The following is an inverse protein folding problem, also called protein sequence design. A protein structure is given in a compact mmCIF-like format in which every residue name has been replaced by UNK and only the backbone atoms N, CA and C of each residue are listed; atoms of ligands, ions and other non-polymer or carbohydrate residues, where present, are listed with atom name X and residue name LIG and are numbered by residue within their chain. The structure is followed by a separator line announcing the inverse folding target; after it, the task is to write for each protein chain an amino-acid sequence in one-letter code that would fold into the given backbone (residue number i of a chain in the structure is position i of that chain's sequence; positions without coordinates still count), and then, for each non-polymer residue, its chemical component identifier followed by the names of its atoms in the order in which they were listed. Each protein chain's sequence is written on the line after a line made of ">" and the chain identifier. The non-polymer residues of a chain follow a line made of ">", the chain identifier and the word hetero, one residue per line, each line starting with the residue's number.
data_IF_615347076677
#
_entry.id   IF_615347076677
#
_cell.length_a   1.000
_cell.length_b   1.000
_cell.length_c   1.000
_cell.angle_alpha   90.00
_cell.angle_beta   90.00
_cell.angle_gamma   90.00
#
_symmetry.space_group_name_H-M   'P 1'
#
loop_
_entity.id
_entity.type
_entity.pdbx_description
1 polymer ?
2 non-polymer ?
3 non-polymer ?
4 non-polymer ?
5 water ?
#
# COMPACT_ATOMS: atom_id res chain seq x y z
N UNK A 3 24.37 -9.02 0.59
CA UNK A 3 23.70 -9.08 1.93
C UNK A 3 24.00 -7.80 2.73
N UNK A 4 24.11 -6.65 2.06
CA UNK A 4 24.34 -5.34 2.69
C UNK A 4 23.10 -4.83 3.40
N UNK A 5 23.20 -3.68 4.07
CA UNK A 5 22.11 -3.11 4.91
C UNK A 5 20.88 -2.79 4.05
N UNK A 6 21.07 -2.16 2.88
CA UNK A 6 19.97 -1.77 1.95
C UNK A 6 19.24 -3.03 1.46
N UNK A 7 19.99 -4.04 1.01
CA UNK A 7 19.46 -5.36 0.59
C UNK A 7 18.62 -5.95 1.74
N UNK A 8 19.21 -6.02 2.93
CA UNK A 8 18.60 -6.58 4.16
C UNK A 8 17.30 -5.82 4.48
N UNK A 9 17.32 -4.49 4.42
CA UNK A 9 16.13 -3.66 4.74
C UNK A 9 15.05 -3.89 3.67
N UNK A 10 15.43 -4.04 2.40
CA UNK A 10 14.46 -4.31 1.31
C UNK A 10 13.92 -5.75 1.42
N UNK A 11 14.68 -6.70 1.96
CA UNK A 11 14.15 -8.06 2.25
C UNK A 11 13.05 -7.94 3.30
N UNK A 12 13.26 -7.13 4.35
CA UNK A 12 12.24 -6.89 5.39
C UNK A 12 11.00 -6.27 4.74
N UNK A 13 11.19 -5.29 3.86
CA UNK A 13 10.09 -4.65 3.09
C UNK A 13 9.36 -5.71 2.27
N UNK A 14 10.09 -6.58 1.58
CA UNK A 14 9.48 -7.65 0.74
C UNK A 14 8.68 -8.60 1.64
N UNK A 15 9.18 -8.92 2.83
CA UNK A 15 8.45 -9.75 3.81
C UNK A 15 7.13 -9.11 4.20
N UNK A 16 7.16 -7.81 4.50
CA UNK A 16 5.94 -7.03 4.84
C UNK A 16 4.97 -7.11 3.66
N UNK A 17 5.46 -6.84 2.44
CA UNK A 17 4.63 -6.85 1.21
C UNK A 17 3.93 -8.20 1.07
N UNK A 18 4.67 -9.30 1.21
CA UNK A 18 4.10 -10.67 1.15
C UNK A 18 3.01 -10.81 2.22
N UNK A 19 3.25 -10.30 3.43
CA UNK A 19 2.25 -10.40 4.53
C UNK A 19 0.99 -9.62 4.13
N UNK A 20 1.14 -8.39 3.62
CA UNK A 20 -0.02 -7.54 3.27
C UNK A 20 -0.86 -8.24 2.19
N UNK A 21 -0.24 -9.05 1.33
CA UNK A 21 -0.92 -9.77 0.21
C UNK A 21 -1.42 -11.15 0.66
N UNK A 22 -1.12 -11.58 1.89
CA UNK A 22 -1.39 -12.96 2.37
C UNK A 22 -2.86 -13.14 2.77
N UNK A 23 -3.32 -14.39 2.82
CA UNK A 23 -4.72 -14.74 3.17
C UNK A 23 -5.06 -14.19 4.57
N UNK A 24 -4.08 -14.13 5.47
CA UNK A 24 -4.24 -13.65 6.87
C UNK A 24 -4.99 -12.31 6.90
N UNK A 25 -4.71 -11.40 5.96
CA UNK A 25 -5.21 -10.00 5.98
C UNK A 25 -6.21 -9.74 4.85
N UNK A 26 -6.63 -10.77 4.11
CA UNK A 26 -7.43 -10.62 2.86
C UNK A 26 -8.77 -9.93 3.14
N UNK A 27 -9.34 -10.08 4.34
CA UNK A 27 -10.68 -9.52 4.68
C UNK A 27 -10.67 -7.99 4.58
N UNK A 28 -9.54 -7.33 4.84
CA UNK A 28 -9.43 -5.84 4.81
C UNK A 28 -8.37 -5.37 3.80
N UNK A 29 -7.54 -6.26 3.26
CA UNK A 29 -6.47 -5.87 2.30
C UNK A 29 -7.01 -5.80 0.87
N UNK A 30 -8.11 -6.49 0.55
CA UNK A 30 -8.49 -6.76 -0.86
C UNK A 30 -8.73 -5.47 -1.65
N UNK A 31 -9.26 -4.36 -1.08
CA UNK A 31 -9.44 -3.13 -1.86
C UNK A 31 -8.12 -2.54 -2.39
N UNK A 32 -6.98 -2.98 -1.85
CA UNK A 32 -5.63 -2.42 -2.11
C UNK A 32 -4.81 -3.36 -3.00
N UNK A 33 -5.40 -4.47 -3.47
CA UNK A 33 -4.69 -5.51 -4.26
C UNK A 33 -4.35 -4.99 -5.66
N UNK A 34 -5.24 -4.18 -6.25
CA UNK A 34 -5.12 -3.74 -7.66
C UNK A 34 -5.44 -2.26 -7.74
N UNK A 35 -5.01 -1.55 -8.80
CA UNK A 35 -5.33 -0.14 -8.96
C UNK A 35 -6.85 0.07 -8.85
N UNK A 36 -7.26 1.16 -8.20
CA UNK A 36 -8.69 1.59 -8.15
C UNK A 36 -9.18 1.70 -9.59
N UNK A 37 -10.20 0.92 -9.95
CA UNK A 37 -10.87 1.00 -11.27
C UNK A 37 -11.97 2.06 -11.15
N UNK A 38 -11.60 3.33 -11.28
CA UNK A 38 -12.48 4.50 -11.04
C UNK A 38 -13.75 4.37 -11.90
N UNK A 39 -13.58 4.12 -13.20
CA UNK A 39 -14.67 3.98 -14.20
C UNK A 39 -15.63 2.86 -13.79
N UNK A 40 -15.10 1.68 -13.45
CA UNK A 40 -15.88 0.49 -13.04
C UNK A 40 -16.68 0.79 -11.77
N UNK A 41 -16.11 1.56 -10.83
CA UNK A 41 -16.72 1.86 -9.51
C UNK A 41 -17.61 3.11 -9.59
N UNK A 42 -17.64 3.80 -10.74
CA UNK A 42 -18.42 5.04 -10.96
C UNK A 42 -17.81 6.24 -10.25
N UNK A 43 -16.51 6.18 -9.94
CA UNK A 43 -15.77 7.24 -9.20
C UNK A 43 -15.13 8.19 -10.21
N UNK A 44 -15.94 9.00 -10.89
CA UNK A 44 -15.51 9.79 -12.07
C UNK A 44 -14.69 11.02 -11.66
N UNK A 45 -14.55 11.28 -10.35
CA UNK A 45 -13.73 12.38 -9.80
C UNK A 45 -12.43 11.83 -9.20
N UNK A 46 -12.24 10.51 -9.18
CA UNK A 46 -11.10 9.87 -8.46
C UNK A 46 -9.77 10.46 -8.95
N UNK A 47 -9.56 10.51 -10.26
CA UNK A 47 -8.26 10.91 -10.87
C UNK A 47 -8.09 12.43 -10.85
N UNK A 48 -9.14 13.19 -10.53
CA UNK A 48 -9.04 14.65 -10.32
C UNK A 48 -8.57 14.93 -8.89
N UNK A 49 -8.92 14.05 -7.95
CA UNK A 49 -8.62 14.22 -6.49
C UNK A 49 -7.31 13.49 -6.16
N UNK A 50 -7.08 12.32 -6.76
CA UNK A 50 -5.87 11.48 -6.53
C UNK A 50 -4.94 11.62 -7.74
N UNK A 51 -3.87 12.41 -7.57
CA UNK A 51 -2.85 12.72 -8.60
C UNK A 51 -1.95 11.51 -8.85
N UNK A 52 -1.62 10.77 -7.78
CA UNK A 52 -0.63 9.66 -7.79
C UNK A 52 -1.26 8.39 -7.22
N UNK A 53 -2.03 7.63 -8.03
CA UNK A 53 -2.62 6.38 -7.57
C UNK A 53 -1.51 5.40 -7.16
N UNK A 54 -1.79 4.56 -6.17
CA UNK A 54 -0.85 3.50 -5.73
C UNK A 54 -1.65 2.35 -5.12
N UNK A 55 -1.16 1.13 -5.31
CA UNK A 55 -1.83 -0.11 -4.85
C UNK A 55 -0.74 -1.17 -4.68
N UNK A 56 -1.07 -2.29 -4.04
CA UNK A 56 -0.06 -3.31 -3.67
C UNK A 56 0.47 -4.04 -4.91
N UNK A 57 -0.31 -4.18 -5.99
CA UNK A 57 0.17 -4.84 -7.23
C UNK A 57 1.27 -3.99 -7.85
N UNK A 58 1.13 -2.66 -7.78
CA UNK A 58 2.14 -1.70 -8.29
C UNK A 58 3.38 -1.76 -7.40
N UNK A 59 3.21 -1.80 -6.08
CA UNK A 59 4.35 -1.94 -5.12
C UNK A 59 5.08 -3.25 -5.44
N UNK A 60 4.35 -4.33 -5.71
CA UNK A 60 4.94 -5.66 -5.98
C UNK A 60 5.74 -5.61 -7.28
N UNK A 61 5.19 -4.99 -8.33
CA UNK A 61 5.88 -4.86 -9.64
C UNK A 61 7.18 -4.07 -9.44
N UNK A 62 7.12 -2.97 -8.68
CA UNK A 62 8.31 -2.11 -8.44
C UNK A 62 9.35 -2.90 -7.64
N UNK A 63 8.93 -3.71 -6.66
CA UNK A 63 9.87 -4.54 -5.86
C UNK A 63 10.53 -5.58 -6.77
N UNK A 64 9.73 -6.28 -7.59
CA UNK A 64 10.22 -7.33 -8.53
C UNK A 64 11.20 -6.72 -9.54
N UNK A 65 10.96 -5.48 -9.97
CA UNK A 65 11.78 -4.76 -10.99
C UNK A 65 13.00 -4.10 -10.33
N UNK A 66 13.17 -4.25 -9.01
CA UNK A 66 14.27 -3.62 -8.23
C UNK A 66 14.21 -2.10 -8.41
N UNK A 67 13.00 -1.55 -8.48
CA UNK A 67 12.74 -0.09 -8.61
C UNK A 67 13.13 0.60 -7.29
N UNK A 68 12.73 0.04 -6.15
CA UNK A 68 13.01 0.63 -4.81
C UNK A 68 14.50 0.48 -4.49
N UNK A 69 15.15 1.60 -4.17
CA UNK A 69 16.60 1.62 -3.84
C UNK A 69 16.79 1.51 -2.33
N UNK A 70 15.75 1.78 -1.52
CA UNK A 70 15.84 1.69 -0.04
C UNK A 70 14.45 1.50 0.56
N UNK A 71 14.40 1.17 1.86
CA UNK A 71 13.16 0.90 2.62
C UNK A 71 12.26 2.15 2.60
N UNK A 72 12.84 3.34 2.71
CA UNK A 72 12.11 4.63 2.78
C UNK A 72 11.27 4.80 1.50
N UNK A 73 11.82 4.47 0.34
CA UNK A 73 11.13 4.64 -0.96
C UNK A 73 9.93 3.69 -1.02
N UNK A 74 10.12 2.43 -0.61
CA UNK A 74 9.04 1.41 -0.50
C UNK A 74 7.94 1.92 0.43
N UNK A 75 8.30 2.35 1.64
CA UNK A 75 7.35 2.82 2.67
C UNK A 75 6.54 4.00 2.13
N UNK A 76 7.18 4.91 1.38
CA UNK A 76 6.53 6.11 0.81
C UNK A 76 5.38 5.68 -0.12
N UNK A 77 5.56 4.61 -0.91
CA UNK A 77 4.50 4.10 -1.82
C UNK A 77 3.38 3.46 -1.01
N UNK A 78 3.70 2.66 0.01
CA UNK A 78 2.65 2.00 0.83
C UNK A 78 1.83 3.09 1.52
N UNK A 79 2.49 4.12 2.05
CA UNK A 79 1.78 5.20 2.78
C UNK A 79 0.99 6.08 1.81
N UNK A 80 1.51 6.31 0.60
CA UNK A 80 0.79 7.05 -0.47
C UNK A 80 -0.54 6.33 -0.76
N UNK A 81 -0.50 5.00 -0.86
CA UNK A 81 -1.70 4.17 -1.09
C UNK A 81 -2.75 4.45 0.00
N UNK A 82 -2.35 4.43 1.27
CA UNK A 82 -3.27 4.68 2.41
C UNK A 82 -3.74 6.14 2.38
N UNK A 83 -2.82 7.09 2.17
CA UNK A 83 -3.12 8.54 2.10
C UNK A 83 -4.19 8.80 1.03
N UNK A 84 -4.07 8.16 -0.14
CA UNK A 84 -5.05 8.32 -1.25
C UNK A 84 -6.43 7.89 -0.74
N UNK A 85 -6.49 6.78 -0.01
CA UNK A 85 -7.75 6.24 0.56
C UNK A 85 -8.36 7.26 1.53
N UNK A 86 -7.55 7.83 2.43
CA UNK A 86 -8.00 8.80 3.46
C UNK A 86 -8.39 10.14 2.82
N UNK A 87 -7.77 10.49 1.69
CA UNK A 87 -8.08 11.76 0.97
C UNK A 87 -9.42 11.64 0.24
N UNK A 88 -9.66 10.52 -0.45
CA UNK A 88 -10.79 10.38 -1.40
C UNK A 88 -12.08 10.01 -0.65
N UNK A 89 -11.98 9.14 0.36
CA UNK A 89 -13.15 8.44 0.96
C UNK A 89 -13.61 9.16 2.22
N UNK A 90 -14.94 9.23 2.46
CA UNK A 90 -15.45 9.74 3.73
C UNK A 90 -14.93 8.85 4.85
N UNK A 91 -14.54 9.42 6.01
CA UNK A 91 -13.91 8.64 7.08
C UNK A 91 -14.79 7.54 7.68
N UNK A 92 -16.09 7.51 7.33
CA UNK A 92 -17.09 6.53 7.82
C UNK A 92 -17.27 5.37 6.83
N UNK A 93 -16.68 5.44 5.63
CA UNK A 93 -16.77 4.37 4.60
C UNK A 93 -15.99 3.15 5.08
N UNK A 94 -16.49 1.95 4.78
CA UNK A 94 -15.86 0.65 5.17
C UNK A 94 -14.40 0.61 4.70
N UNK A 95 -14.10 1.14 3.52
CA UNK A 95 -12.73 1.04 2.92
C UNK A 95 -11.72 1.79 3.79
N UNK A 96 -12.15 2.85 4.50
CA UNK A 96 -11.25 3.63 5.39
C UNK A 96 -10.94 2.79 6.63
N UNK A 97 -11.95 2.14 7.22
CA UNK A 97 -11.76 1.18 8.34
C UNK A 97 -10.76 0.10 7.92
N UNK A 98 -10.90 -0.42 6.69
CA UNK A 98 -10.01 -1.47 6.14
C UNK A 98 -8.59 -0.93 5.96
N UNK A 99 -8.44 0.29 5.41
CA UNK A 99 -7.13 0.98 5.26
C UNK A 99 -6.43 1.10 6.62
N UNK A 100 -7.15 1.59 7.64
CA UNK A 100 -6.61 1.80 9.01
C UNK A 100 -6.05 0.48 9.54
N UNK A 101 -6.80 -0.61 9.38
CA UNK A 101 -6.42 -1.96 9.88
C UNK A 101 -5.17 -2.45 9.13
N UNK A 102 -5.13 -2.30 7.81
CA UNK A 102 -3.96 -2.77 7.03
C UNK A 102 -2.75 -1.87 7.32
N UNK A 103 -2.96 -0.56 7.53
CA UNK A 103 -1.85 0.36 7.86
C UNK A 103 -1.29 0.01 9.25
N UNK A 104 -2.14 -0.40 10.19
CA UNK A 104 -1.68 -0.85 11.53
C UNK A 104 -0.72 -2.04 11.34
N UNK A 105 -1.09 -3.02 10.51
CA UNK A 105 -0.25 -4.21 10.21
C UNK A 105 1.08 -3.72 9.64
N UNK A 106 1.02 -2.81 8.67
CA UNK A 106 2.21 -2.26 7.98
C UNK A 106 3.11 -1.54 8.99
N UNK A 107 2.57 -0.56 9.72
CA UNK A 107 3.38 0.35 10.57
C UNK A 107 4.07 -0.45 11.67
N UNK A 108 3.38 -1.39 12.32
CA UNK A 108 3.97 -2.14 13.46
C UNK A 108 5.10 -3.02 12.94
N UNK A 109 4.95 -3.65 11.77
CA UNK A 109 6.03 -4.51 11.24
C UNK A 109 7.15 -3.66 10.64
N UNK A 110 6.82 -2.55 9.97
CA UNK A 110 7.85 -1.65 9.39
C UNK A 110 8.77 -1.15 10.51
N UNK A 111 8.20 -0.89 11.69
CA UNK A 111 8.93 -0.38 12.88
C UNK A 111 9.98 -1.41 13.34
N UNK A 112 9.81 -2.69 13.01
CA UNK A 112 10.75 -3.79 13.39
C UNK A 112 11.86 -3.95 12.33
N UNK A 113 12.08 -2.93 11.50
CA UNK A 113 13.16 -2.87 10.47
C UNK A 113 14.50 -3.22 11.12
N UNK A 114 15.30 -4.14 10.53
CA UNK A 114 16.65 -4.39 11.03
C UNK A 114 17.57 -3.19 10.77
N UNK A 115 18.36 -2.81 11.78
CA UNK A 115 19.30 -1.66 11.71
C UNK A 115 20.65 -2.15 11.16
X LIG B 1 -0.61 3.53 12.72
X LIG B 1 -1.38 3.19 11.58
X LIG B 1 -0.61 2.45 13.73
X LIG B 1 -1.90 2.00 14.09
X LIG C 1 10.47 6.00 -8.81
X LIG C 1 9.85 4.73 -8.97
X LIG C 1 11.38 6.35 -9.94
X LIG C 1 12.27 5.31 -10.27
X LIG D 1 -13.89 12.84 1.54
X LIG D 1 -15.14 12.71 2.20
X LIG D 1 -13.04 13.91 2.12
X LIG D 1 -12.78 13.74 3.50
X LIG E 1 14.48 -8.99 -7.70
X LIG E 1 12.77 -9.46 -6.14
X LIG E 1 14.07 -9.84 -6.58
X LIG E 1 12.55 -9.63 -4.75
X LIG E 1 13.18 -8.49 -4.01
X LIG E 1 13.52 -8.89 -2.69
X LIG E 1 13.67 -7.80 -1.79
X LIG E 1 14.81 -6.94 -2.22
X LIG E 1 15.99 -7.72 -2.36
X LIG E 1 17.17 -6.92 -2.41
X LIG E 1 18.28 -7.71 -3.03
X LIG E 1 19.06 -8.31 -2.00
X LIG E 1 20.02 -9.24 -2.50
X LIG E 1 20.68 -9.94 -1.35
X LIG F 1 -14.44 -0.89 -3.02
X LIG F 1 -12.89 0.89 -2.87
X LIG F 1 -14.91 -1.63 0.69
X LIG F 1 -16.20 -2.12 0.72
X LIG F 1 -16.92 -2.22 -0.45
X LIG F 1 -15.78 4.02 -3.18
X LIG F 1 -8.68 1.86 -2.43
X LIG F 1 -10.09 1.61 -2.65
X LIG F 1 -10.99 2.60 -2.63
X LIG F 1 -10.67 3.76 -2.39
X LIG F 1 -12.43 2.21 -2.83
X LIG F 1 -13.37 3.25 -2.92
X LIG F 1 -14.73 2.96 -3.06
X LIG F 1 -15.16 1.64 -3.12
X LIG F 1 -14.23 0.61 -3.04
X LIG F 1 -12.97 -1.35 -3.21
X LIG F 1 -12.66 -1.71 -4.63
X LIG F 1 -11.42 -2.33 -4.71
X LIG F 1 -12.10 -0.23 -2.80
X LIG F 1 -15.06 -1.34 -1.70
X LIG F 1 -14.35 -1.24 -0.52
X LIG F 1 -16.36 -1.82 -1.66
X LIG F 1 -16.86 3.78 -3.72
X LIG F 1 -15.50 5.22 -2.65
X LIG F 1 -16.44 6.32 -2.71
X LIG F 1 -17.12 6.74 -1.45
X LIG F 1 -18.40 7.55 -1.53
X LIG F 1 -18.15 8.55 -2.53
X LIG F 1 -16.77 8.89 -2.45
X LIG F 1 -16.06 7.61 -2.05
#
# INVERSE_FOLDING_TARGET
>A
GSMGKLSEQLKHCNGILKELLSKKHAAYAWPFYKPVDASALGLHDYHDIIKHPMDLSTVKRKMENRDYRDAQEFAADVRLMFSNCYKYNPPDHDVVAMARKLQDVFEFRYAKMPD
>B hetero
1 EDO C1 O1 C2 O2
>C hetero
1 EDO C1 O1 C2 O2
>D hetero
1 EDO C1 O1 C2 O2
>E hetero
1 1PG C2 O2 C3 C4 C5 O3 C6 C7 O4 C8 C9 O5 C10 C11
>F hetero
1 QC8 C10 C17 C20 C21 C22 C24 C01 N02 C03 O04 C05 C06 C07 C08 C09 C12 C14 F15 O16 C18 C19 C23 O25 N26 C27 C29 C31 O32 C33 C34
#
